data_IF_316979049904
#
_entry.id   IF_316979049904
#
_cell.length_a   1.000
_cell.length_b   1.000
_cell.length_c   1.000
_cell.angle_alpha   90.00
_cell.angle_beta   90.00
_cell.angle_gamma   90.00
#
_symmetry.space_group_name_H-M   'P 1'
#
loop_
_entity.id
_entity.type
_entity.pdbx_description
1 polymer ?
#
# COMPACT_ATOMS: atom_id res chain seq x y z
N UNK A 1 16.58 8.28 12.66
CA UNK A 1 16.07 7.50 11.84
C UNK A 1 15.44 6.06 12.30
N UNK A 2 14.38 5.78 12.35
CA UNK A 2 14.17 4.63 12.88
C UNK A 2 14.09 3.73 11.87
N UNK A 3 15.16 2.59 12.13
CA UNK A 3 15.47 0.85 11.37
C UNK A 3 13.84 0.88 10.91
N UNK A 4 14.02 0.80 9.62
CA UNK A 4 12.62 0.32 8.76
C UNK A 4 12.62 -1.05 9.06
N UNK A 5 13.00 -1.69 9.83
CA UNK A 5 13.27 -3.06 10.05
C UNK A 5 13.01 -4.14 11.19
N UNK A 6 12.01 -4.57 10.90
CA UNK A 6 11.42 -5.18 12.26
C UNK A 6 11.52 -6.99 12.56
N UNK A 7 11.99 -7.16 13.52
CA UNK A 7 11.91 -8.77 13.89
C UNK A 7 10.50 -9.41 13.97
N UNK A 8 9.59 -8.90 13.62
CA UNK A 8 8.58 -9.78 13.45
C UNK A 8 6.89 -8.78 13.01
N UNK A 9 6.19 -9.36 12.52
CA UNK A 9 5.02 -8.89 12.18
C UNK A 9 4.79 -7.53 13.31
N UNK A 10 3.58 -6.69 13.13
CA UNK A 10 3.11 -6.20 14.70
C UNK A 10 1.85 -6.94 14.68
N UNK A 11 1.74 -6.97 16.23
CA UNK A 11 0.64 -7.22 17.23
C UNK A 11 -0.40 -6.68 16.71
N UNK A 12 -1.53 -7.35 16.97
CA UNK A 12 -2.72 -6.81 16.77
C UNK A 12 -3.29 -5.81 17.48
N UNK A 13 -3.00 -4.37 17.49
CA UNK A 13 -3.26 -3.41 18.16
C UNK A 13 -4.70 -1.94 17.53
N UNK A 14 -5.55 -2.44 16.43
CA UNK A 14 -6.36 -2.14 16.05
C UNK A 14 -7.20 -3.02 16.91
N UNK A 15 -8.58 -1.64 17.25
CA UNK A 15 -9.75 -2.34 17.69
C UNK A 15 -10.66 -2.77 16.58
N UNK A 16 -10.88 -3.95 16.19
CA UNK A 16 -11.67 -4.51 15.31
C UNK A 16 -13.02 -4.18 15.29
N UNK A 17 -13.62 -3.48 15.72
CA UNK A 17 -15.18 -2.75 16.09
C UNK A 17 -15.20 -1.39 16.15
N UNK A 18 -13.74 -0.66 15.49
CA UNK A 18 -13.43 0.69 14.91
C UNK A 18 -13.68 0.61 13.90
N UNK A 19 -13.82 1.53 12.60
CA UNK A 19 -13.24 2.22 11.73
C UNK A 19 -12.18 2.43 11.57
N UNK A 20 -11.26 2.67 10.34
CA UNK A 20 -10.05 3.31 10.30
C UNK A 20 -10.04 4.14 8.99
N UNK A 21 -9.63 5.07 8.57
CA UNK A 21 -9.44 5.74 7.71
C UNK A 21 -7.83 6.45 7.47
N UNK A 22 -7.13 6.75 6.35
CA UNK A 22 -6.17 7.30 6.26
C UNK A 22 -6.03 8.60 5.49
N UNK A 23 -4.73 9.29 5.76
CA UNK A 23 -4.74 9.83 4.34
C UNK A 23 -3.16 9.74 3.79
N UNK A 24 -2.87 9.31 2.49
CA UNK A 24 -1.61 9.48 2.31
C UNK A 24 -1.69 10.86 1.79
N UNK A 25 -0.51 11.36 2.17
CA UNK A 25 -0.29 12.45 1.43
C UNK A 25 1.29 12.43 0.58
N UNK A 26 0.91 12.73 -0.38
CA UNK A 26 2.49 12.93 -1.55
C UNK A 26 2.63 14.06 -1.59
N UNK A 27 3.38 14.29 -2.84
CA UNK A 27 3.84 15.43 -3.91
C UNK A 27 2.90 15.64 -4.67
N UNK A 28 2.73 15.05 -5.36
CA UNK A 28 0.81 14.99 -6.26
C UNK A 28 -0.33 15.26 -5.63
N UNK A 29 -0.33 14.84 -4.45
CA UNK A 29 -1.72 15.47 -3.68
C UNK A 29 -1.88 14.58 -2.87
N UNK A 30 -3.22 14.28 -2.11
CA UNK A 30 -3.42 13.65 -1.01
C UNK A 30 -4.51 12.97 -1.47
N UNK A 31 -4.50 11.09 -0.49
CA UNK A 31 -5.52 10.20 -1.49
C UNK A 31 -5.58 9.51 0.08
N UNK A 32 -7.39 9.93 0.51
CA UNK A 32 -8.55 9.01 1.03
C UNK A 32 -8.57 8.19 1.72
N UNK A 33 -8.15 6.98 2.17
CA UNK A 33 -8.36 5.65 2.18
C UNK A 33 -9.08 4.75 3.51
N UNK A 34 -10.23 4.88 2.75
CA UNK A 34 -11.04 3.34 4.00
C UNK A 34 -10.67 2.08 4.13
N UNK A 35 -10.56 1.50 5.20
CA UNK A 35 -9.94 0.49 5.08
C UNK A 35 -11.00 -0.73 5.60
N UNK A 36 -10.85 -2.06 4.78
CA UNK A 36 -11.86 -3.40 5.09
C UNK A 36 -11.22 -4.00 6.25
N UNK A 37 -11.21 -3.43 7.34
CA UNK A 37 -11.30 -4.21 8.43
C UNK A 37 -11.62 -5.20 8.97
N UNK A 38 -12.89 -5.86 8.21
CA UNK A 38 -13.81 -6.60 8.73
C UNK A 38 -13.18 -7.98 7.68
N UNK A 39 -12.54 -7.75 6.27
CA UNK A 39 -12.11 -8.55 5.32
C UNK A 39 -10.73 -8.97 5.56
N UNK A 40 -9.67 -7.72 5.70
CA UNK A 40 -8.47 -8.27 6.24
C UNK A 40 -7.76 -7.25 7.52
N UNK A 41 -8.34 -8.17 8.94
CA UNK A 41 -7.92 -7.46 9.68
C UNK A 41 -6.77 -7.38 10.32
N UNK A 42 -5.83 -8.35 9.73
CA UNK A 42 -4.29 -8.62 10.17
C UNK A 42 -3.23 -7.53 8.64
N UNK A 43 -3.72 -7.58 7.68
CA UNK A 43 -3.53 -6.97 7.01
C UNK A 43 -3.50 -5.26 6.74
N UNK A 44 -4.41 -4.83 7.57
CA UNK A 44 -4.65 -3.54 8.28
C UNK A 44 -4.30 -2.95 9.05
N UNK A 45 -4.22 -3.98 10.15
CA UNK A 45 -3.18 -3.75 11.18
C UNK A 45 -1.89 -3.55 10.83
N UNK A 46 -1.56 -4.20 10.09
CA UNK A 46 0.10 -4.19 9.46
C UNK A 46 0.34 -2.48 8.80
N UNK A 47 -0.19 -2.49 8.24
CA UNK A 47 -0.11 -1.05 7.32
C UNK A 47 -0.63 0.20 8.17
N UNK A 48 -1.77 -0.03 9.02
CA UNK A 48 -1.57 1.28 9.74
C UNK A 48 -0.62 1.01 11.65
N UNK A 49 0.06 -0.14 11.87
CA UNK A 49 0.71 0.22 13.08
C UNK A 49 2.26 0.87 12.05
N UNK A 50 2.66 0.23 10.60
CA UNK A 50 3.25 0.71 9.90
C UNK A 50 3.61 2.01 9.80
N UNK A 51 2.29 2.51 9.25
CA UNK A 51 2.07 4.29 9.00
C UNK A 51 2.37 4.98 10.37
N UNK A 52 1.91 4.68 11.10
CA UNK A 52 1.87 5.29 12.63
C UNK A 52 3.47 5.64 13.23
N UNK A 53 4.22 4.58 13.05
CA UNK A 53 5.65 4.04 12.70
C UNK A 53 6.71 5.32 12.05
N UNK A 54 5.88 6.01 11.16
CA UNK A 54 6.84 6.46 10.19
C UNK A 54 7.73 5.86 9.34
N UNK A 55 7.10 4.19 9.37
CA UNK A 55 7.58 3.40 7.86
C UNK A 55 7.50 3.86 6.72
N UNK A 56 5.91 4.29 6.28
CA UNK A 56 6.04 4.95 4.75
C UNK A 56 6.24 6.48 4.71
N UNK A 57 7.34 7.37 5.61
CA UNK A 57 7.69 8.52 5.36
C UNK A 57 9.03 8.61 4.18
N UNK A 58 8.82 9.59 3.55
CA UNK A 58 9.57 9.18 2.10
C UNK A 58 9.89 8.06 1.46
N UNK A 59 8.91 7.14 1.67
CA UNK A 59 8.51 6.05 0.40
C UNK A 59 8.61 6.61 -1.02
N UNK A 60 8.64 6.41 -1.95
CA UNK A 60 8.10 6.34 -3.45
C UNK A 60 7.01 5.34 -3.62
N UNK A 61 6.74 5.75 -4.98
CA UNK A 61 6.05 4.70 -5.41
C UNK A 61 7.23 4.66 -7.03
N UNK A 62 7.62 2.75 -6.34
CA UNK A 62 8.73 3.12 -7.28
C UNK A 62 8.14 2.05 -8.75
N UNK A 63 7.10 1.88 -8.78
CA UNK A 63 6.11 1.23 -9.98
C UNK A 63 5.05 1.54 -10.65
N UNK A 64 4.99 2.22 -11.59
CA UNK A 64 3.76 2.81 -12.09
C UNK A 64 2.83 2.20 -13.44
N UNK A 65 2.49 1.97 -13.40
CA UNK A 65 1.66 1.33 -15.04
C UNK A 65 0.60 2.36 -15.38
N UNK A 66 0.40 3.14 -16.40
CA UNK A 66 -0.78 3.71 -16.76
C UNK A 66 -1.83 2.29 -17.36
N UNK A 67 -2.84 2.70 -17.17
CA UNK A 67 -3.92 1.88 -17.11
C UNK A 67 -3.88 0.06 -16.65
N UNK A 68 -2.93 0.28 -15.46
CA UNK A 68 -3.15 -1.04 -14.25
C UNK A 68 -3.43 -0.08 -13.25
N UNK A 69 -2.08 -0.37 -12.36
CA UNK A 69 -2.06 0.27 -10.81
C UNK A 69 -0.77 1.65 -10.49
N UNK A 70 -0.68 2.06 -9.40
CA UNK A 70 0.62 2.25 -9.12
C UNK A 70 0.77 1.96 -7.38
N UNK A 71 2.28 1.06 -7.73
CA UNK A 71 2.67 0.48 -6.25
C UNK A 71 3.56 1.06 -5.81
N UNK A 72 3.74 0.88 -4.49
CA UNK A 72 5.07 1.56 -3.74
C UNK A 72 5.07 0.86 -2.20
N UNK A 73 5.62 1.79 -0.44
CA UNK A 73 5.70 1.17 0.14
C UNK A 73 7.18 -0.11 0.46
N UNK A 74 8.22 0.13 -0.45
CA UNK A 74 8.92 -0.34 0.12
C UNK A 74 9.96 0.63 -0.03
N UNK A 75 10.45 0.20 1.29
CA UNK A 75 11.62 1.51 1.80
C UNK A 75 12.67 2.10 1.05
N UNK A 76 13.50 0.80 0.20
CA UNK A 76 14.80 0.56 -0.50
C UNK A 76 14.24 1.02 -1.98
N UNK A 77 13.01 1.45 -2.58
CA UNK A 77 12.58 2.34 -3.88
C UNK A 77 12.76 0.98 -4.77
N UNK A 78 13.45 -0.18 -4.86
CA UNK A 78 13.74 -1.16 -5.61
C UNK A 78 12.92 -2.05 -5.98
N UNK A 79 11.91 -2.73 -5.42
CA UNK A 79 10.60 -3.42 -5.45
C UNK A 79 10.85 -4.45 -4.91
N UNK A 80 12.52 -4.98 -4.78
CA UNK A 80 12.66 -6.05 -4.26
C UNK A 80 12.65 -5.83 -2.71
N UNK A 81 12.57 -5.19 -1.89
CA UNK A 81 12.45 -4.94 -0.62
C UNK A 81 13.80 -4.64 0.13
N UNK A 82 15.29 -4.16 -1.09
CA UNK A 82 16.69 -4.95 -0.33
C UNK A 82 16.77 -6.13 -0.18
N UNK A 83 15.82 -7.57 -1.19
CA UNK A 83 16.75 -8.89 -1.11
C UNK A 83 15.89 -9.21 0.16
N UNK A 84 14.28 -8.37 0.31
CA UNK A 84 13.65 -9.06 1.95
C UNK A 84 14.42 -8.72 2.25
N UNK A 85 14.79 -7.79 3.16
CA UNK A 85 15.43 -6.98 4.15
C UNK A 85 13.86 -6.39 4.72
N UNK A 86 13.72 -5.38 4.17
CA UNK A 86 12.43 -4.76 4.04
C UNK A 86 10.81 -5.90 4.10
N UNK A 87 10.03 -5.32 4.88
CA UNK A 87 10.14 -5.28 6.75
C UNK A 87 11.01 -5.88 7.76
N UNK A 88 11.62 -7.10 6.99
CA UNK A 88 11.99 -7.78 8.04
C UNK A 88 11.41 -9.08 8.23
N UNK A 89 9.91 -8.86 7.91
CA UNK A 89 9.15 -10.30 7.85
C UNK A 89 8.19 -10.66 6.77
N UNK A 90 7.67 -11.55 6.83
CA UNK A 90 6.39 -12.14 6.18
C UNK A 90 5.07 -12.42 6.58
N UNK A 91 3.88 -12.06 5.84
CA UNK A 91 2.32 -12.29 6.73
C UNK A 91 1.77 -13.25 5.45
N UNK A 92 0.67 -13.81 6.20
CA UNK A 92 -0.76 -14.83 5.57
C UNK A 92 -1.16 -13.71 4.51
N UNK A 93 -1.92 -14.06 3.06
CA UNK A 93 -2.82 -13.58 2.23
C UNK A 93 -3.74 -13.67 3.51
N UNK A 94 -5.37 -12.87 3.13
CA UNK A 94 -6.83 -12.78 3.22
C UNK A 94 -7.05 -12.61 2.49
N UNK A 95 -7.84 -13.70 1.77
CA UNK A 95 -8.57 -13.81 0.81
C UNK A 95 -10.20 -14.29 0.71
N UNK A 96 -10.51 -13.89 1.62
CA UNK A 96 -11.49 -14.00 1.88
C UNK A 96 -12.98 -13.46 1.34
N UNK A 97 -12.50 -12.10 0.84
CA UNK A 97 -13.90 -10.88 0.35
C UNK A 97 -14.06 -11.18 -0.77
N UNK A 98 -13.52 -11.82 -1.56
CA UNK A 98 -13.52 -11.85 -3.50
C UNK A 98 -14.12 -10.62 -3.96
N UNK A 99 -13.07 -9.18 -3.61
CA UNK A 99 -13.58 -8.31 -4.24
C UNK A 99 -13.20 -8.16 -5.43
N UNK A 100 -13.76 -7.16 -6.52
CA UNK A 100 -12.90 -6.78 -7.45
C UNK A 100 -12.00 -6.04 -7.47
N UNK A 101 -10.84 -6.18 -8.57
CA UNK A 101 -9.67 -5.10 -8.42
C UNK A 101 -10.40 -3.80 -9.78
N UNK A 102 -11.07 -3.21 -8.83
CA UNK A 102 -11.74 -2.11 -9.29
C UNK A 102 -10.70 -0.38 -8.65
N UNK A 103 -11.05 0.53 -9.74
CA UNK A 103 -10.09 1.77 -9.65
C UNK A 103 -10.39 2.06 -8.53
N UNK A 104 -8.89 2.54 -7.46
CA UNK A 104 -8.92 3.20 -5.84
C UNK A 104 -8.71 1.86 -4.90
N UNK A 105 -9.10 0.69 -5.26
CA UNK A 105 -8.64 -0.47 -4.42
C UNK A 105 -7.36 -0.31 -3.88
N UNK A 106 -6.77 -0.85 -2.87
CA UNK A 106 -5.81 -0.79 -1.97
C UNK A 106 -5.85 -2.47 -1.90
N UNK A 107 -4.59 -2.75 -2.30
CA UNK A 107 -4.10 -4.43 -2.14
C UNK A 107 -2.76 -4.66 -2.20
N UNK A 108 -2.51 -5.73 -1.46
CA UNK A 108 -0.77 -5.58 -1.07
C UNK A 108 0.05 -6.50 -2.28
N UNK A 109 1.34 -5.72 -2.55
CA UNK A 109 1.49 -6.43 -3.28
C UNK A 109 2.45 -7.70 -2.65
N UNK A 110 2.86 -8.62 -3.38
CA UNK A 110 3.50 -10.04 -2.79
C UNK A 110 4.54 -10.78 -3.62
N UNK A 111 5.12 -11.80 -3.66
CA UNK A 111 6.17 -12.64 -4.49
C UNK A 111 6.02 -13.84 -4.40
N UNK A 112 4.51 -14.26 -4.45
CA UNK A 112 3.42 -15.55 -4.15
C UNK A 112 2.72 -15.32 -2.93
N UNK A 113 2.13 -16.62 -2.78
CA UNK A 113 1.73 -17.07 -1.31
C UNK A 113 1.67 -16.97 -0.28
N UNK A 114 1.45 -15.94 1.04
CA UNK A 114 1.43 -15.65 2.11
C UNK A 114 2.70 -15.13 1.77
N UNK A 115 2.90 -13.77 0.69
CA UNK A 115 4.50 -13.16 1.06
C UNK A 115 4.18 -11.58 1.23
N UNK A 116 3.45 -11.31 1.99
CA UNK A 116 2.88 -9.62 2.73
C UNK A 116 3.65 -9.17 3.49
N UNK A 117 4.28 -7.86 3.12
CA UNK A 117 5.03 -7.62 3.84
C UNK A 117 4.64 -5.25 4.31
N UNK A 118 5.47 -4.95 3.49
CA UNK A 118 5.08 -3.56 3.11
C UNK A 118 4.71 -2.72 1.88
N UNK A 119 4.89 -4.06 1.09
CA UNK A 119 4.53 -2.49 0.03
C UNK A 119 2.94 -3.33 -0.70
N UNK A 120 2.45 -2.55 -1.42
CA UNK A 120 1.09 -2.39 -1.62
C UNK A 120 1.00 -1.34 -3.18
N UNK A 121 -0.14 -1.70 -3.29
CA UNK A 121 -0.71 -0.98 -5.01
C UNK A 121 -2.08 -0.41 -4.43
N UNK A 122 -2.33 0.44 -5.19
CA UNK A 122 -3.91 1.14 -5.76
C UNK A 122 -3.89 1.14 -7.51
N UNK A 123 -5.29 0.32 -7.28
CA UNK A 123 -5.52 0.38 -8.66
C UNK A 123 -6.14 1.65 -9.72
N UNK A 124 -5.30 2.17 -10.67
CA UNK A 124 -5.70 2.82 -11.57
C UNK A 124 -6.67 2.97 -12.46
N UNK A 125 -7.38 1.79 -12.64
CA UNK A 125 -8.24 1.17 -13.27
C UNK A 125 -9.33 0.09 -13.30
N UNK A 126 -9.72 -0.53 -13.54
CA UNK A 126 -10.79 -1.71 -13.54
C UNK A 126 -9.82 -2.87 -14.02
N UNK A 127 -9.39 -3.85 -13.44
CA UNK A 127 -8.44 -4.96 -14.06
C UNK A 127 -8.59 -6.14 -13.15
N UNK A 128 -9.00 -7.41 -14.73
CA UNK A 128 -9.17 -7.95 -14.10
C UNK A 128 -7.94 -9.28 -13.47
N UNK A 129 -7.50 -9.03 -12.37
CA UNK A 129 -6.45 -9.79 -11.60
C UNK A 129 -6.82 -11.06 -10.93
N UNK A 130 -5.58 -12.02 -11.13
CA UNK A 130 -6.16 -12.86 -10.46
C UNK A 130 -6.34 -13.06 -8.97
N UNK A 131 -7.14 -13.41 -8.40
CA UNK A 131 -7.71 -13.51 -6.37
C UNK A 131 -6.25 -13.88 -6.00
N UNK A 132 -5.31 -13.00 -6.23
CA UNK A 132 -3.69 -13.59 -5.26
C UNK A 132 -3.16 -12.51 -4.35
N UNK A 133 -3.88 -11.27 -4.42
CA UNK A 133 -3.76 -10.06 -3.72
C UNK A 133 -4.97 -9.58 -2.47
N UNK A 134 -3.95 -9.54 -1.36
CA UNK A 134 -4.99 -9.16 -0.34
C UNK A 134 -5.70 -7.61 -0.66
N UNK A 135 -6.90 -7.58 -0.67
CA UNK A 135 -7.16 -6.44 -0.39
C UNK A 135 -7.49 -5.60 0.15
N UNK A 136 -7.63 -4.59 1.15
CA UNK A 136 -7.45 -4.21 2.74
C UNK A 136 -8.18 -2.88 2.73
N UNK A 137 -8.46 -2.17 1.50
CA UNK A 137 -9.04 -1.21 1.49
C UNK A 137 -9.30 -0.04 -0.21
N UNK A 138 -9.62 1.09 0.03
CA UNK A 138 -10.30 1.37 -1.19
C UNK A 138 -10.06 3.14 -0.86
N UNK A 139 -9.62 3.83 -1.83
CA UNK A 139 -9.24 5.59 -2.02
C UNK A 139 -10.87 5.83 -2.38
N UNK A 140 -11.11 6.65 -1.55
CA UNK A 140 -12.69 7.20 -1.36
C UNK A 140 -12.97 8.72 -1.47
N UNK A 141 -11.58 9.49 -1.63
CA UNK A 141 -11.48 10.88 -2.33
C UNK A 141 -9.78 10.98 -2.66
N UNK A 142 -9.98 12.18 -3.97
CA UNK A 142 -7.90 11.63 -4.27
C UNK A 142 -8.08 10.51 -5.18
N UNK A 143 -9.26 10.57 -6.27
CA UNK A 143 -8.87 9.53 -7.77
C UNK A 143 -8.69 10.42 -8.62
N UNK A 144 -8.38 11.73 -8.74
CA UNK A 144 -7.60 13.06 -9.73
C UNK A 144 -6.32 12.66 -9.28
N UNK A 145 -6.09 12.47 -7.82
CA UNK A 145 -4.37 11.95 -7.76
C UNK A 145 -3.97 10.65 -8.11
N UNK A 146 -4.78 9.66 -7.97
CA UNK A 146 -4.46 8.59 -8.67
C UNK A 146 -4.08 8.94 -10.12
N UNK A 147 -4.74 9.22 -11.27
CA UNK A 147 -4.77 9.78 -12.14
C UNK A 147 -4.00 10.30 -12.65
N UNK A 148 -2.95 11.62 -11.96
CA UNK A 148 -1.78 12.02 -11.59
C UNK A 148 -0.79 11.21 -12.07
N UNK A 149 -1.00 10.59 -10.44
CA UNK A 149 0.36 9.54 -10.01
C UNK A 149 0.54 8.66 -11.42
N UNK A 150 -0.37 7.80 -11.97
CA UNK A 150 -0.63 7.28 -12.95
C UNK A 150 -0.08 7.23 -14.19
N UNK A 151 -0.18 9.01 -14.40
CA UNK A 151 0.49 9.56 -15.78
C UNK A 151 1.35 10.25 -15.78
N UNK A 152 2.46 10.14 -14.89
CA UNK A 152 4.12 10.48 -14.55
C UNK A 152 4.23 9.64 -15.37
N UNK A 153 5.85 10.32 -16.19
CA UNK A 153 7.00 9.71 -17.35
C UNK A 153 7.49 8.83 -16.29
N UNK A 154 7.49 7.41 -16.54
CA UNK A 154 8.24 6.63 -16.11
C UNK A 154 9.57 5.98 -17.28
N UNK A 155 10.69 5.12 -16.50
CA UNK A 155 11.48 4.61 -17.35
C UNK A 155 11.04 3.26 -17.87
N UNK A 156 12.06 2.23 -18.23
CA UNK A 156 11.78 1.04 -18.69
C UNK A 156 11.51 0.13 -18.14
N UNK A 157 11.91 0.64 -16.39
CA UNK A 157 10.80 -0.82 -15.94
C UNK A 157 9.76 -0.06 -14.71
N UNK A 158 9.40 0.87 -15.57
CA UNK A 158 7.85 1.43 -15.03
C UNK A 158 8.19 2.52 -13.53
N UNK A 159 9.53 2.72 -13.61
CA UNK A 159 9.86 3.20 -12.51
C UNK A 159 9.51 5.25 -12.99
N UNK A 160 8.68 5.86 -11.73
CA UNK A 160 8.51 7.05 -12.56
C UNK A 160 9.97 7.81 -12.49
N UNK A 161 10.24 8.59 -13.51
CA UNK A 161 11.53 9.89 -13.76
C UNK A 161 12.13 10.79 -12.98
N UNK A 162 10.81 11.11 -12.22
CA UNK A 162 10.74 12.05 -11.09
C UNK A 162 10.17 11.53 -9.82
N UNK A 163 10.72 11.81 -8.48
CA UNK A 163 10.21 10.40 -7.52
C UNK A 163 8.67 10.61 -7.26
N UNK A 164 7.54 10.36 -7.36
CA UNK A 164 6.53 10.24 -6.44
C UNK A 164 6.54 9.73 -4.97
N UNK A 165 6.54 10.73 -4.05
CA UNK A 165 6.74 11.14 -2.78
C UNK A 165 6.05 10.57 -1.74
N UNK A 166 5.72 9.76 -0.65
CA UNK A 166 4.91 9.63 0.47
C UNK A 166 5.01 10.81 1.13
N UNK A 167 4.82 11.89 1.52
CA UNK A 167 5.75 12.52 2.95
C UNK A 167 5.26 12.08 4.08
N UNK A 168 4.14 11.40 3.82
CA UNK A 168 3.26 10.50 5.30
C UNK A 168 2.40 10.12 5.33
N UNK A 169 1.83 9.04 6.00
CA UNK A 169 0.54 8.05 5.83
C UNK A 169 0.00 8.71 7.15
N UNK A 170 -1.37 9.72 7.27
CA UNK A 170 -1.99 10.16 8.54
C UNK A 170 -3.36 9.22 9.12
N UNK A 171 -3.66 8.47 10.06
CA UNK A 171 -4.07 7.24 9.97
C UNK A 171 -5.30 8.07 11.50
N UNK A 172 -6.68 7.67 11.04
CA UNK A 172 -7.64 8.50 12.30
C UNK A 172 -8.75 7.23 12.47
N UNK A 173 -9.04 6.78 13.72
CA UNK A 173 -9.72 5.90 13.80
C UNK A 173 -11.42 6.68 14.07
N UNK A 174 -12.10 6.07 13.89
CA UNK A 174 -13.60 6.39 13.30
C UNK A 174 -14.68 5.81 14.66
#
# INVERSE_FOLDING_TARGET
>A
MSDKIYDKQPEMDINTNSSYTAVIKTNLGDMTVEFFTDDAPITVNNFISLSKDGYYDNVIFHRVISGFMIQGGDPSGTGHGDYGKYPGYKFDDELNNQRPYEKGILAMANAGPNTNGSQFFIMHVDYPLPYSYTIFGQVVDGFDVIDKIASVETDSADKPTTDVVISTVEITEN
#
